data_IF_811181867598
#
_entry.id   IF_811181867598
#
_cell.length_a   1.000
_cell.length_b   1.000
_cell.length_c   1.000
_cell.angle_alpha   90.00
_cell.angle_beta   90.00
_cell.angle_gamma   90.00
#
_symmetry.space_group_name_H-M   'P 1'
#
loop_
_entity.id
_entity.type
_entity.pdbx_description
1 polymer ?
#
# COMPACT_ATOMS: atom_id res chain seq x y z
N UNK A 1 -22.38 10.09 -47.07
CA UNK A 1 -21.52 9.73 -46.05
C UNK A 1 -22.34 8.78 -45.19
N UNK A 2 -22.09 7.09 -45.13
CA UNK A 2 -22.21 6.90 -44.32
C UNK A 2 -21.47 6.23 -42.86
N UNK A 3 -22.24 7.28 -41.97
CA UNK A 3 -21.14 6.71 -40.57
C UNK A 3 -20.96 5.51 -40.41
N UNK A 4 -19.61 4.94 -40.19
CA UNK A 4 -19.14 3.70 -39.78
C UNK A 4 -19.86 3.48 -38.37
N UNK A 5 -21.06 3.16 -38.34
CA UNK A 5 -21.38 2.72 -36.81
C UNK A 5 -19.80 1.45 -36.32
N UNK A 6 -19.23 1.92 -35.29
CA UNK A 6 -18.13 0.78 -34.85
C UNK A 6 -18.99 -0.14 -34.32
N UNK A 7 -19.03 -1.52 -35.07
CA UNK A 7 -19.62 -2.42 -34.45
C UNK A 7 -18.11 -2.99 -32.79
N UNK A 8 -19.39 -2.11 -31.84
CA UNK A 8 -18.68 -2.79 -30.78
C UNK A 8 -18.58 -4.08 -30.45
N UNK A 9 -17.31 -5.37 -29.79
CA UNK A 9 -17.51 -6.21 -29.40
C UNK A 9 -18.57 -6.69 -28.50
N UNK A 10 -18.76 -8.39 -28.64
CA UNK A 10 -20.07 -8.39 -27.75
C UNK A 10 -19.86 -8.64 -26.52
N UNK A 11 -17.97 -8.34 -25.65
CA UNK A 11 -18.24 -8.12 -24.56
C UNK A 11 -17.94 -6.27 -24.04
N UNK A 12 -17.68 -5.53 -25.44
CA UNK A 12 -17.82 -3.96 -25.11
C UNK A 12 -19.86 -3.46 -24.84
N UNK A 13 -20.30 -4.58 -25.52
CA UNK A 13 -22.03 -4.36 -26.23
C UNK A 13 -22.19 -4.29 -24.79
N UNK A 14 -21.57 -5.79 -23.40
CA UNK A 14 -22.37 -6.11 -22.62
C UNK A 14 -21.94 -5.20 -21.45
N UNK A 15 -21.01 -4.81 -21.47
CA UNK A 15 -20.13 -3.78 -20.51
C UNK A 15 -21.35 -2.61 -20.71
N UNK A 16 -21.49 -1.87 -22.14
CA UNK A 16 -22.09 -0.38 -22.39
C UNK A 16 -23.81 -0.70 -21.76
N UNK A 17 -24.11 -1.65 -21.85
CA UNK A 17 -25.39 -2.32 -21.30
C UNK A 17 -25.66 -1.71 -19.62
N UNK A 18 -25.14 -2.85 -18.93
CA UNK A 18 -24.56 -2.50 -18.09
C UNK A 18 -24.16 -1.26 -17.30
N UNK A 19 -23.88 0.24 -17.99
CA UNK A 19 -23.44 1.04 -17.81
C UNK A 19 -24.61 1.99 -17.62
N UNK A 20 -25.52 1.55 -18.89
CA UNK A 20 -26.56 2.85 -19.21
C UNK A 20 -27.62 2.11 -17.83
N UNK A 21 -27.43 0.41 -17.45
CA UNK A 21 -28.79 0.45 -16.66
C UNK A 21 -28.24 0.49 -15.31
N UNK A 22 -27.32 0.78 -15.37
CA UNK A 22 -26.57 1.30 -13.60
C UNK A 22 -27.09 2.15 -13.13
N UNK A 23 -27.71 3.52 -13.77
CA UNK A 23 -28.48 4.54 -13.04
C UNK A 23 -29.96 4.28 -12.58
N UNK A 24 -30.22 3.37 -13.99
CA UNK A 24 -32.33 3.56 -13.14
C UNK A 24 -32.14 2.38 -12.70
N UNK A 25 -31.70 1.07 -12.67
CA UNK A 25 -31.84 -0.23 -11.94
C UNK A 25 -30.80 -0.79 -11.47
N UNK A 26 -29.48 -1.24 -10.55
CA UNK A 26 -28.64 -1.66 -10.37
C UNK A 26 -28.65 -3.26 -10.37
N UNK A 27 -29.94 -3.98 -10.29
CA UNK A 27 -30.08 -5.33 -10.46
C UNK A 27 -29.75 -5.91 -11.65
N UNK A 28 -30.48 -4.78 -12.66
CA UNK A 28 -30.37 -5.14 -14.06
C UNK A 28 -29.03 -4.92 -14.85
N UNK A 29 -28.41 -4.38 -14.09
CA UNK A 29 -26.73 -3.59 -14.49
C UNK A 29 -26.62 -4.77 -13.66
N UNK A 30 -26.54 -4.97 -12.82
CA UNK A 30 -25.85 -6.62 -12.05
C UNK A 30 -26.20 -7.66 -13.02
N UNK A 31 -27.37 -7.96 -13.48
CA UNK A 31 -27.48 -9.31 -14.33
C UNK A 31 -27.09 -9.40 -15.72
N UNK A 32 -26.49 -7.85 -16.33
CA UNK A 32 -25.59 -7.74 -17.60
C UNK A 32 -24.34 -8.19 -17.41
N UNK A 33 -23.65 -7.83 -16.27
CA UNK A 33 -22.35 -7.74 -15.77
C UNK A 33 -22.42 -9.45 -15.69
N UNK A 34 -23.17 -10.25 -14.93
CA UNK A 34 -22.82 -11.54 -14.31
C UNK A 34 -23.04 -12.54 -15.75
N UNK A 35 -23.88 -11.98 -16.36
CA UNK A 35 -23.92 -12.76 -18.01
C UNK A 35 -22.62 -12.36 -19.02
N UNK A 36 -21.93 -10.90 -18.64
CA UNK A 36 -20.75 -10.55 -19.41
C UNK A 36 -19.33 -11.53 -18.55
N UNK A 37 -19.20 -11.46 -17.55
CA UNK A 37 -18.22 -12.20 -16.49
C UNK A 37 -18.47 -13.74 -16.63
N UNK A 38 -19.33 -14.39 -17.11
CA UNK A 38 -19.72 -16.09 -17.47
C UNK A 38 -19.32 -16.10 -18.69
N UNK A 39 -19.12 -15.34 -19.98
CA UNK A 39 -19.33 -15.09 -21.58
C UNK A 39 -17.52 -14.94 -21.25
N UNK A 40 -17.28 -14.27 -20.74
CA UNK A 40 -15.45 -13.16 -20.91
C UNK A 40 -15.11 -13.50 -19.43
N UNK A 41 -14.89 -14.74 -18.76
CA UNK A 41 -13.83 -14.81 -17.65
C UNK A 41 -12.58 -14.42 -17.61
N UNK A 42 -12.10 -14.26 -18.63
CA UNK A 42 -11.02 -14.21 -18.99
C UNK A 42 -10.15 -12.70 -19.91
N UNK A 43 -11.24 -11.72 -19.54
CA UNK A 43 -11.14 -10.84 -20.26
C UNK A 43 -10.87 -10.05 -19.13
N UNK A 44 -9.95 -8.68 -19.35
CA UNK A 44 -9.64 -8.01 -18.23
C UNK A 44 -10.62 -6.24 -18.14
N UNK A 45 -11.05 -6.01 -18.97
CA UNK A 45 -12.58 -4.90 -19.24
C UNK A 45 -13.12 -5.23 -18.41
N UNK A 46 -13.99 -6.49 -19.00
CA UNK A 46 -15.21 -7.25 -17.99
C UNK A 46 -15.27 -7.26 -16.52
N UNK A 47 -13.74 -7.92 -16.16
CA UNK A 47 -13.75 -8.16 -14.70
C UNK A 47 -13.22 -7.06 -14.10
N UNK A 48 -12.83 -5.68 -14.55
CA UNK A 48 -12.61 -4.17 -14.03
C UNK A 48 -13.70 -3.39 -14.11
N UNK A 49 -14.82 -3.92 -14.90
CA UNK A 49 -16.26 -3.16 -15.16
C UNK A 49 -16.91 -3.71 -13.95
N UNK A 50 -16.57 -4.92 -13.82
CA UNK A 50 -17.66 -5.36 -12.86
C UNK A 50 -17.23 -4.84 -11.65
N UNK A 51 -15.90 -4.92 -10.97
CA UNK A 51 -15.24 -3.98 -9.60
C UNK A 51 -16.00 -2.88 -9.74
N UNK A 52 -15.94 -1.80 -10.39
CA UNK A 52 -16.10 -0.40 -10.90
C UNK A 52 -17.33 -0.42 -10.37
N UNK A 53 -18.39 -1.04 -10.79
CA UNK A 53 -19.84 -1.25 -10.26
C UNK A 53 -20.21 -1.96 -8.95
N UNK A 54 -19.30 -2.42 -8.51
CA UNK A 54 -18.96 -3.10 -6.90
C UNK A 54 -18.80 -2.00 -6.46
N UNK A 55 -17.56 -1.26 -6.73
CA UNK A 55 -16.87 -0.43 -6.02
C UNK A 55 -18.24 0.82 -6.23
N UNK A 56 -18.37 1.34 -6.82
CA UNK A 56 -19.62 2.49 -7.04
C UNK A 56 -20.93 2.20 -6.01
N UNK A 57 -21.62 0.76 -5.76
CA UNK A 57 -21.90 0.75 -5.28
C UNK A 57 -21.66 0.46 -3.65
N UNK A 58 -20.27 1.13 -3.50
CA UNK A 58 -19.99 0.71 -1.92
C UNK A 58 -19.72 -0.87 -1.13
N UNK A 59 -19.69 -1.86 -1.87
CA UNK A 59 -20.19 -3.13 -1.64
C UNK A 59 -18.97 -3.45 -1.34
N UNK A 60 -18.71 -3.91 -0.12
CA UNK A 60 -16.79 -3.75 0.44
C UNK A 60 -16.55 -5.11 0.42
N UNK A 61 -17.11 -6.77 0.31
CA UNK A 61 -17.05 -7.60 0.38
C UNK A 61 -16.77 -7.67 -1.02
N UNK A 62 -17.73 -7.57 -2.01
CA UNK A 62 -17.58 -8.19 -3.41
C UNK A 62 -16.80 -7.08 -3.76
N UNK A 63 -16.38 -6.13 -3.95
CA UNK A 63 -15.67 -5.18 -4.40
C UNK A 63 -14.07 -5.99 -3.98
N UNK A 64 -13.75 -6.38 -2.80
CA UNK A 64 -12.69 -6.90 -2.66
C UNK A 64 -12.76 -8.49 -2.96
N UNK A 65 -13.58 -9.35 -3.03
CA UNK A 65 -13.62 -10.26 -4.21
C UNK A 65 -13.09 -10.23 -5.13
N UNK A 66 -13.88 -9.13 -6.22
CA UNK A 66 -13.90 -8.88 -7.56
C UNK A 66 -12.34 -8.54 -7.33
N UNK A 67 -11.19 -8.00 -6.77
CA UNK A 67 -10.63 -6.84 -6.73
C UNK A 67 -9.31 -8.48 -6.52
N UNK A 68 -9.85 -8.90 -5.72
CA UNK A 68 -8.60 -10.34 -5.82
C UNK A 68 -8.68 -11.33 -6.56
N UNK A 69 -9.48 -11.46 -7.32
CA UNK A 69 -10.03 -12.42 -8.69
C UNK A 69 -9.10 -11.39 -10.01
N UNK A 70 -8.98 -10.30 -9.99
CA UNK A 70 -8.68 -9.60 -10.46
C UNK A 70 -6.85 -9.22 -10.75
N UNK A 71 -6.45 -9.20 -9.61
CA UNK A 71 -4.97 -9.19 -8.80
C UNK A 71 -4.18 -10.07 -9.24
N UNK A 72 -4.91 -11.83 -9.14
CA UNK A 72 -4.20 -12.70 -9.11
C UNK A 72 -4.20 -13.13 -10.92
N UNK A 73 -5.00 -12.41 -11.57
CA UNK A 73 -4.76 -13.26 -12.74
C UNK A 73 -4.76 -11.59 -14.05
N UNK A 74 -4.25 -10.73 -13.75
CA UNK A 74 -4.24 -9.51 -14.35
C UNK A 74 -2.81 -8.29 -14.01
N UNK A 75 -2.13 -9.09 -13.56
CA UNK A 75 -0.93 -8.28 -12.71
C UNK A 75 0.20 -7.30 -13.34
N UNK A 76 -0.08 -7.81 -15.42
CA UNK A 76 0.53 -6.61 -15.94
C UNK A 76 -0.37 -5.11 -16.66
N UNK A 77 -1.83 -5.49 -15.98
CA UNK A 77 -2.47 -4.38 -16.75
C UNK A 77 -2.34 -2.96 -15.46
N UNK A 78 -2.09 -1.83 -16.34
CA UNK A 78 -1.68 -0.11 -15.63
C UNK A 78 -2.98 0.30 -14.88
N UNK A 79 -3.89 -0.11 -14.92
CA UNK A 79 -5.41 0.17 -14.47
C UNK A 79 -5.39 -0.30 -13.38
N UNK A 80 -5.05 -1.99 -13.11
CA UNK A 80 -5.11 -1.97 -11.85
C UNK A 80 -4.11 -1.84 -10.89
N UNK A 81 -2.96 -1.41 -11.61
CA UNK A 81 -1.93 -0.36 -10.70
C UNK A 81 -2.53 0.69 -9.98
N UNK A 82 -3.09 1.62 -10.48
CA UNK A 82 -3.49 2.57 -10.30
C UNK A 82 -4.53 2.72 -9.00
N UNK A 83 -5.02 1.67 -9.20
CA UNK A 83 -6.18 1.20 -8.27
C UNK A 83 -5.08 0.34 -6.67
N UNK A 84 -4.03 -0.30 -7.17
CA UNK A 84 -3.22 -0.66 -6.41
C UNK A 84 -2.54 0.44 -5.21
N UNK A 85 -2.16 1.66 -6.42
CA UNK A 85 -1.55 2.65 -5.46
C UNK A 85 -2.66 3.61 -4.87
N UNK A 86 -3.80 3.79 -4.86
CA UNK A 86 -4.57 4.32 -4.04
C UNK A 86 -5.23 3.88 -2.81
N UNK A 87 -5.51 1.98 -3.41
CA UNK A 87 -5.11 1.17 -1.82
C UNK A 87 -4.10 1.84 -0.97
N UNK A 88 -2.79 1.33 -1.44
CA UNK A 88 -1.67 1.26 -0.75
C UNK A 88 -1.28 2.54 -0.03
N UNK A 89 -1.71 4.07 -0.70
CA UNK A 89 -2.04 4.81 -0.23
C UNK A 89 -2.71 5.19 0.48
N UNK A 90 -4.05 4.34 0.73
CA UNK A 90 -4.93 4.79 1.73
C UNK A 90 -5.03 3.86 3.08
N UNK A 91 -4.31 3.18 2.77
CA UNK A 91 -3.61 1.95 3.97
C UNK A 91 -2.60 2.84 4.85
N UNK A 92 -2.03 4.02 4.26
CA UNK A 92 -0.81 4.77 4.73
C UNK A 92 -1.53 5.98 5.71
N UNK A 93 -2.32 6.40 5.30
CA UNK A 93 -2.50 7.83 5.45
C UNK A 93 -3.61 7.33 6.41
N UNK A 94 -4.17 8.46 7.52
CA UNK A 94 -5.29 7.87 8.28
C UNK A 94 -6.60 9.21 7.91
N UNK A 95 -6.30 9.64 6.09
CA UNK A 95 -7.66 10.78 6.14
C UNK A 95 -9.08 9.95 6.37
N UNK A 96 -9.79 10.78 6.89
CA UNK A 96 -11.35 10.79 7.24
C UNK A 96 -12.13 10.49 5.61
N UNK A 97 -11.45 10.60 4.93
CA UNK A 97 -11.97 10.87 3.43
C UNK A 97 -12.98 9.20 3.60
N UNK A 98 -13.97 9.40 2.59
CA UNK A 98 -14.68 8.11 2.49
C UNK A 98 -14.37 7.04 1.71
N UNK A 99 -14.28 8.05 0.58
CA UNK A 99 -12.86 6.86 -0.33
C UNK A 99 -12.21 5.76 0.44
N UNK A 100 -11.01 6.56 1.53
CA UNK A 100 -9.44 6.21 1.72
C UNK A 100 -9.58 5.17 2.99
N UNK A 101 -11.34 5.01 3.87
CA UNK A 101 -11.82 4.51 4.28
C UNK A 101 -12.59 3.29 3.83
N UNK A 102 -13.11 3.47 2.86
CA UNK A 102 -13.67 2.05 2.26
C UNK A 102 -12.72 1.27 1.39
N UNK A 103 -11.42 2.00 0.86
CA UNK A 103 -10.64 1.44 0.47
C UNK A 103 -9.82 0.01 1.10
N UNK A 104 -9.40 1.15 2.62
CA UNK A 104 -9.18 0.25 4.31
C UNK A 104 -10.23 -0.90 4.35
N UNK A 105 -11.19 -0.68 4.52
CA UNK A 105 -12.31 -1.56 5.13
C UNK A 105 -11.76 -2.80 3.77
N UNK A 106 -12.00 -2.33 2.29
CA UNK A 106 -11.80 -3.51 1.30
C UNK A 106 -10.35 -4.28 1.29
N UNK A 107 -9.74 -3.51 1.69
CA UNK A 107 -8.32 -4.29 1.78
C UNK A 107 -8.51 -5.45 2.74
N UNK A 108 -9.22 -5.49 4.44
CA UNK A 108 -9.15 -6.24 5.35
C UNK A 108 -10.18 -7.46 4.82
N UNK A 109 -10.95 -7.89 3.72
CA UNK A 109 -11.58 -8.48 2.94
C UNK A 109 -10.99 -9.02 2.11
N UNK A 110 -10.08 -8.60 1.70
CA UNK A 110 -8.97 -9.66 0.93
C UNK A 110 -8.50 -10.55 1.75
N UNK A 111 -8.48 -11.78 1.24
CA UNK A 111 -7.70 -13.32 1.91
C UNK A 111 -5.86 -12.73 1.95
N UNK A 112 -5.67 -12.80 3.10
CA UNK A 112 -4.45 -12.15 4.12
C UNK A 112 -2.98 -12.98 3.06
N UNK A 113 -3.05 -13.75 2.02
CA UNK A 113 -2.14 -13.95 1.07
C UNK A 113 -2.36 -13.26 0.07
N UNK A 114 -3.34 -13.06 -0.48
CA UNK A 114 -3.28 -11.90 -1.39
C UNK A 114 -3.04 -10.69 -0.67
N UNK A 115 -3.23 -10.29 0.28
CA UNK A 115 -2.84 -8.87 1.10
C UNK A 115 -1.71 -8.95 0.92
N UNK A 116 -0.87 -9.54 1.54
CA UNK A 116 0.85 -9.98 1.39
C UNK A 116 2.04 -10.27 -0.07
N UNK A 117 0.81 -10.78 -0.86
CA UNK A 117 1.57 -10.34 -2.40
C UNK A 117 1.47 -9.40 -2.63
N UNK A 118 0.13 -8.32 -2.41
CA UNK A 118 0.18 -7.46 -2.95
C UNK A 118 1.12 -5.97 -2.31
N UNK A 119 1.59 -6.18 -1.04
CA UNK A 119 2.44 -5.34 -0.33
C UNK A 119 3.70 -5.81 -1.23
N UNK A 120 3.97 -7.20 -1.33
CA UNK A 120 5.03 -7.23 -2.09
C UNK A 120 5.68 -6.96 -3.23
N UNK A 121 4.77 -7.21 -4.25
CA UNK A 121 4.57 -6.99 -5.51
C UNK A 121 5.07 -5.70 -5.80
N UNK A 122 3.84 -4.61 -5.12
CA UNK A 122 3.57 -3.28 -5.00
C UNK A 122 5.14 -2.69 -4.91
N UNK A 123 5.72 -3.16 -3.78
CA UNK A 123 7.24 -3.13 -2.90
C UNK A 123 8.79 -3.05 -4.45
N UNK A 124 8.36 -4.73 -5.04
CA UNK A 124 9.24 -5.04 -6.20
C UNK A 124 9.16 -4.06 -7.30
N UNK A 125 7.68 -3.53 -7.83
CA UNK A 125 7.28 -2.57 -9.29
C UNK A 125 8.07 -0.98 -8.46
N UNK A 126 7.80 -0.71 -7.35
CA UNK A 126 7.96 0.62 -7.19
C UNK A 126 9.85 1.55 -7.52
N UNK A 127 9.72 2.02 -8.89
CA UNK A 127 10.87 2.99 -8.87
C UNK A 127 11.72 3.59 -8.31
N UNK A 128 10.74 4.16 -7.17
CA UNK A 128 11.17 5.19 -5.98
C UNK A 128 11.65 4.14 -5.19
N UNK A 129 13.08 4.49 -4.37
CA UNK A 129 13.39 3.78 -3.18
C UNK A 129 12.92 4.38 -2.25
N UNK A 130 12.14 5.39 -1.87
CA UNK A 130 11.41 5.80 -0.38
C UNK A 130 10.41 5.21 -1.08
N UNK A 131 9.77 4.75 -1.69
CA UNK A 131 8.44 4.29 -1.65
C UNK A 131 8.60 2.56 -1.51
N UNK A 132 9.45 2.28 -2.31
CA UNK A 132 9.55 0.58 -1.77
C UNK A 132 9.85 0.77 -0.30
N UNK A 133 10.61 1.55 0.32
CA UNK A 133 10.89 1.39 1.86
C UNK A 133 9.30 1.54 2.91
N UNK A 134 8.72 2.50 2.07
CA UNK A 134 7.11 2.58 2.81
C UNK A 134 6.42 1.18 2.57
N UNK A 135 6.60 0.81 1.62
CA UNK A 135 5.94 -0.65 1.26
C UNK A 135 5.73 -1.92 2.10
N UNK A 136 7.24 -1.82 2.21
CA UNK A 136 7.88 -2.89 2.84
C UNK A 136 7.68 -2.74 4.49
N UNK A 137 7.50 -1.29 5.03
CA UNK A 137 7.77 -1.32 6.52
C UNK A 137 5.56 -1.58 6.51
N UNK A 138 5.09 -1.04 5.35
CA UNK A 138 3.45 -1.53 6.07
C UNK A 138 3.22 -2.87 5.47
N UNK A 139 3.86 -3.61 5.21
CA UNK A 139 4.01 -5.53 5.08
C UNK A 139 4.36 -5.62 5.96
N UNK A 140 5.68 -5.14 6.65
CA UNK A 140 6.53 -5.72 8.06
C UNK A 140 5.04 -5.16 9.07
N UNK A 141 4.44 -4.64 9.37
CA UNK A 141 3.63 -4.17 10.36
C UNK A 141 2.26 -5.16 9.94
N UNK A 142 2.08 -5.20 8.81
CA UNK A 142 0.29 -5.37 8.68
C UNK A 142 1.04 -7.88 9.28
N UNK A 143 1.87 -7.77 8.88
CA UNK A 143 2.53 -9.36 8.76
C UNK A 143 3.89 -9.40 9.86
N UNK A 144 3.99 -9.05 10.69
CA UNK A 144 5.12 -9.81 11.71
C UNK A 144 6.30 -10.79 11.48
N UNK A 145 5.49 -12.14 11.12
CA UNK A 145 6.50 -13.04 10.86
C UNK A 145 6.81 -12.52 9.94
N UNK A 146 7.36 -11.52 8.52
CA UNK A 146 7.62 -11.24 7.76
C UNK A 146 8.76 -10.57 7.85
N UNK A 147 8.81 -10.00 9.30
CA UNK A 147 9.87 -9.38 9.93
C UNK A 147 11.62 -9.91 9.45
N UNK A 148 11.55 -10.89 10.41
CA UNK A 148 12.71 -11.51 9.93
C UNK A 148 13.33 -12.23 8.90
N UNK A 149 12.52 -11.86 7.74
CA UNK A 149 12.71 -12.15 6.38
C UNK A 149 13.17 -10.97 5.63
N UNK A 150 12.59 -9.67 6.02
CA UNK A 150 12.57 -8.89 4.94
C UNK A 150 13.24 -7.31 5.96
N UNK A 151 13.15 -7.56 6.70
CA UNK A 151 13.82 -6.77 8.05
C UNK A 151 15.31 -6.22 7.94
N UNK A 152 16.35 -7.25 7.97
CA UNK A 152 17.72 -6.82 7.81
C UNK A 152 17.90 -6.57 6.30
N UNK A 153 17.38 -6.79 5.33
CA UNK A 153 17.22 -6.22 3.76
C UNK A 153 16.74 -5.04 3.60
N UNK A 154 15.86 -4.56 4.48
CA UNK A 154 15.53 -2.64 4.20
C UNK A 154 16.13 -1.92 5.33
N UNK A 155 16.97 -2.74 6.06
CA UNK A 155 18.12 -2.42 7.09
C UNK A 155 18.99 -1.23 6.12
N UNK A 156 19.36 -2.72 5.41
CA UNK A 156 20.77 -2.29 4.30
C UNK A 156 20.32 -1.05 3.47
N UNK A 157 19.00 -1.28 3.18
CA UNK A 157 18.21 -0.47 2.10
C UNK A 157 18.51 1.14 2.22
N UNK A 158 17.71 0.92 3.61
CA UNK A 158 17.43 2.21 3.97
C UNK A 158 19.42 3.38 4.67
N UNK A 159 19.90 1.99 4.83
CA UNK A 159 21.60 2.85 5.63
C UNK A 159 22.14 3.18 4.24
N UNK A 160 21.65 2.14 2.99
CA UNK A 160 22.55 2.52 1.71
C UNK A 160 22.06 3.58 1.05
N UNK A 161 20.57 3.86 0.93
CA UNK A 161 19.97 5.05 0.61
C UNK A 161 20.19 6.41 0.65
N UNK A 162 20.49 6.23 2.25
CA UNK A 162 20.67 7.89 3.06
C UNK A 162 21.80 8.24 2.63
N UNK A 163 23.06 7.05 2.44
CA UNK A 163 24.33 7.27 1.90
C UNK A 163 24.24 7.96 0.59
N UNK A 164 23.32 7.50 -0.25
CA UNK A 164 23.63 8.13 -1.82
C UNK A 164 23.01 9.38 -1.78
N UNK A 165 21.75 9.70 -1.12
CA UNK A 165 20.96 10.85 -0.84
C UNK A 165 21.60 12.11 -0.71
N UNK A 166 23.13 12.31 -0.46
CA UNK A 166 23.96 13.47 0.26
C UNK A 166 23.11 13.96 1.22
N UNK A 167 22.51 13.70 1.99
CA UNK A 167 21.62 14.47 2.99
C UNK A 167 22.54 15.22 3.75
N UNK A 168 22.96 16.51 4.50
CA UNK A 168 23.73 17.34 4.90
C UNK A 168 23.27 17.05 6.39
N UNK A 169 22.38 16.31 7.02
CA UNK A 169 21.84 16.26 8.37
C UNK A 169 21.07 15.10 8.85
N UNK A 170 21.69 14.79 9.92
CA UNK A 170 21.18 13.52 10.68
C UNK A 170 19.26 13.33 10.67
N UNK A 171 19.09 14.19 10.29
CA UNK A 171 17.55 14.22 10.31
C UNK A 171 17.18 14.66 8.82
N UNK A 172 16.78 12.84 8.21
CA UNK A 172 16.56 12.88 7.14
C UNK A 172 15.40 11.73 6.88
N UNK A 173 14.55 11.77 6.23
CA UNK A 173 13.17 10.68 5.45
C UNK A 173 13.93 9.51 5.84
N UNK A 174 14.92 8.64 5.25
CA UNK A 174 15.54 7.34 5.48
C UNK A 174 16.00 7.22 7.22
N UNK A 175 16.42 8.45 7.51
CA UNK A 175 16.89 8.20 8.84
C UNK A 175 15.23 7.72 9.76
N UNK A 176 14.79 8.89 9.78
CA UNK A 176 13.20 8.67 10.34
C UNK A 176 12.71 7.73 9.90
N UNK A 177 12.37 6.38 9.27
CA UNK A 177 11.91 5.52 9.07
C UNK A 177 12.57 5.06 9.70
N UNK A 178 14.31 4.65 9.46
CA UNK A 178 14.96 3.67 9.84
C UNK A 178 14.62 3.48 11.67
N UNK A 179 14.56 4.81 11.93
CA UNK A 179 14.64 5.12 14.00
C UNK A 179 13.07 4.52 14.44
N UNK A 180 12.65 5.63 13.64
CA UNK A 180 11.12 5.52 14.14
C UNK A 180 10.27 4.93 13.76
N UNK A 181 10.58 3.66 12.86
CA UNK A 181 9.53 2.96 12.20
C UNK A 181 10.14 1.23 12.13
N UNK A 182 11.17 1.59 11.69
CA UNK A 182 11.50 -0.01 11.22
C UNK A 182 12.42 -0.72 12.57
N UNK A 183 13.21 0.00 13.36
CA UNK A 183 13.83 -0.41 14.70
C UNK A 183 12.75 -0.92 15.70
N UNK A 184 11.67 -0.63 15.69
CA UNK A 184 10.82 -0.63 16.88
C UNK A 184 10.30 -2.29 16.96
N UNK A 185 10.20 -2.72 15.29
CA UNK A 185 9.03 -3.45 14.58
C UNK A 185 10.66 -4.79 14.82
N UNK A 186 11.99 -4.68 15.09
CA UNK A 186 13.15 -5.40 14.62
C UNK A 186 13.36 -5.74 16.39
N UNK A 187 12.86 -4.58 17.26
CA UNK A 187 12.93 -4.85 19.27
C UNK A 187 12.17 -6.19 19.33
N UNK A 188 10.69 -6.16 18.53
CA UNK A 188 9.63 -7.09 18.84
C UNK A 188 9.63 -8.50 18.50
N UNK A 189 11.04 -8.85 16.92
CA UNK A 189 10.97 -9.53 16.56
C UNK A 189 11.93 -10.43 16.99
N UNK A 190 12.35 -12.01 16.70
CA UNK A 190 13.84 -12.69 16.91
C UNK A 190 14.43 -12.48 15.44
N UNK A 191 14.90 -10.79 15.32
CA UNK A 191 15.94 -10.70 14.08
C UNK A 191 17.58 -10.72 14.18
N UNK A 192 18.19 -11.73 13.93
CA UNK A 192 19.48 -11.77 14.08
C UNK A 192 20.38 -10.71 12.62
N UNK A 193 20.73 -9.09 13.43
CA UNK A 193 21.19 -8.36 13.00
C UNK A 193 22.97 -8.94 13.41
N UNK A 194 24.12 -8.29 11.99
CA UNK A 194 25.38 -8.59 12.60
C UNK A 194 25.63 -7.67 13.51
N UNK A 195 26.68 -7.67 14.76
CA UNK A 195 26.67 -6.89 15.41
C UNK A 195 27.42 -5.56 15.05
N UNK A 196 28.24 -5.45 13.86
CA UNK A 196 28.97 -4.28 13.55
C UNK A 196 27.48 -3.58 13.15
N UNK A 197 26.74 -4.03 12.49
CA UNK A 197 25.66 -3.20 12.05
C UNK A 197 24.07 -2.84 13.08
N UNK A 198 24.26 -3.11 14.40
CA UNK A 198 23.88 -2.90 15.40
C UNK A 198 24.14 -1.44 16.08
N UNK A 199 25.75 -1.60 15.90
CA UNK A 199 26.32 -0.76 16.64
C UNK A 199 26.19 0.44 15.61
N UNK A 200 26.06 0.76 14.19
CA UNK A 200 25.75 1.53 13.70
C UNK A 200 24.51 2.22 13.47
N UNK A 201 23.14 1.11 13.70
CA UNK A 201 22.19 1.67 14.08
C UNK A 201 21.71 2.03 15.03
N UNK A 202 22.52 2.24 16.46
CA UNK A 202 22.55 2.66 17.20
C UNK A 202 23.35 4.15 17.36
N UNK A 203 24.04 3.92 17.11
CA UNK A 203 25.17 5.66 16.79
C UNK A 203 23.88 6.39 15.55
N UNK A 204 23.69 5.87 15.00
CA UNK A 204 22.61 6.81 13.82
C UNK A 204 21.28 7.12 14.51
N UNK A 205 21.17 6.22 15.66
CA UNK A 205 19.83 6.47 16.19
C UNK A 205 20.20 7.70 17.02
N UNK A 206 21.14 7.55 17.80
CA UNK A 206 21.61 8.60 18.92
C UNK A 206 21.73 9.75 18.26
N UNK A 207 22.31 9.69 17.11
CA UNK A 207 22.59 11.13 16.27
C UNK A 207 21.37 11.90 15.61
N UNK A 208 20.37 10.93 15.31
CA UNK A 208 19.14 11.88 15.00
C UNK A 208 18.55 11.81 15.84
N UNK A 209 18.25 11.79 16.99
CA UNK A 209 17.70 12.01 18.03
C UNK A 209 18.40 13.29 19.04
N UNK A 210 19.52 13.32 18.93
CA UNK A 210 20.39 14.32 19.48
C UNK A 210 19.94 15.56 18.31
N UNK A 211 20.09 15.95 17.20
CA UNK A 211 20.26 16.62 16.14
C UNK A 211 18.87 16.90 15.99
N UNK A 212 17.49 16.36 16.02
CA UNK A 212 16.35 16.55 16.08
C UNK A 212 16.23 17.06 17.50
N UNK A 213 15.97 16.84 18.76
CA UNK A 213 15.97 17.68 20.03
C UNK A 213 17.00 19.34 20.05
N UNK A 214 18.31 19.12 19.34
CA UNK A 214 18.62 20.36 19.35
C UNK A 214 18.14 21.18 18.52
N UNK A 215 17.17 21.25 17.43
CA UNK A 215 16.74 21.82 15.90
C UNK A 215 15.91 22.44 16.94
N UNK A 216 15.72 24.11 16.54
CA UNK A 216 14.80 24.83 17.09
C UNK A 216 13.70 24.86 16.41
N UNK A 217 13.45 24.31 15.19
CA UNK A 217 12.60 24.42 14.24
C UNK A 217 11.85 22.89 14.01
N UNK A 218 10.52 22.52 14.88
CA UNK A 218 9.69 21.89 14.53
C UNK A 218 8.96 21.46 13.56
N UNK A 219 9.62 22.08 12.33
CA UNK A 219 8.65 21.42 11.04
C UNK A 219 9.05 19.80 10.37
N UNK A 220 8.85 19.06 11.26
CA UNK A 220 8.91 18.00 10.78
C UNK A 220 7.66 17.74 11.79
N UNK A 221 6.76 17.79 11.99
CA UNK A 221 5.25 17.50 12.30
C UNK A 221 4.03 17.23 11.25
N UNK A 222 4.21 15.94 10.74
CA UNK A 222 3.54 15.61 10.68
C UNK A 222 3.27 13.81 11.29
N UNK A 223 2.38 13.26 12.39
CA UNK A 223 2.24 12.38 13.07
C UNK A 223 2.99 11.77 14.26
N UNK A 224 3.15 12.48 14.80
CA UNK A 224 4.36 12.33 16.77
C UNK A 224 3.54 12.33 17.76
N UNK A 225 1.94 11.62 17.84
CA UNK A 225 1.10 11.45 18.56
C UNK A 225 1.60 10.17 19.82
N UNK A 226 2.28 9.48 18.63
CA UNK A 226 2.66 7.98 19.64
C UNK A 226 3.99 8.54 20.07
N UNK A 227 4.93 9.60 19.81
CA UNK A 227 6.64 9.85 20.26
C UNK A 227 6.93 10.27 21.72
N UNK A 228 6.07 11.43 21.91
CA UNK A 228 5.76 11.61 23.55
C UNK A 228 6.23 10.65 24.88
N UNK A 229 5.25 9.65 24.45
CA UNK A 229 5.01 8.31 25.35
C UNK A 229 6.14 7.56 25.28
N UNK A 230 7.12 7.01 23.94
CA UNK A 230 8.32 6.48 24.05
C UNK A 230 9.31 7.01 24.35
N UNK A 231 9.53 8.25 24.38
CA UNK A 231 10.80 9.09 24.81
C UNK A 231 10.68 8.93 26.50
N UNK A 232 9.24 9.30 26.99
CA UNK A 232 9.29 9.15 28.53
C UNK A 232 9.71 8.10 29.01
N UNK A 233 9.23 6.74 28.33
CA UNK A 233 9.41 5.62 28.57
C UNK A 233 10.64 5.18 28.64
N UNK A 234 12.02 5.37 27.70
CA UNK A 234 13.29 5.01 27.23
C UNK A 234 13.95 6.10 28.31
N UNK A 235 13.57 7.09 29.33
CA UNK A 235 14.48 7.95 29.70
C UNK A 235 14.25 8.10 31.35
N UNK A 236 13.01 7.45 31.50
CA UNK A 236 12.40 6.68 32.95
C UNK A 236 12.93 5.47 33.50
N UNK A 237 13.39 4.57 32.54
CA UNK A 237 14.03 3.57 32.76
C UNK A 237 15.74 3.32 33.25
N UNK A 238 16.21 4.44 33.24
CA UNK A 238 17.52 4.58 33.37
C UNK A 238 18.33 5.22 34.68
#
# INVERSE_FOLDING_TARGET
MPVQVKKLSDEEYLVSRAKDTFKTNPYEAKAWMLTAKTLFSNNFGVQFEAYNIEKSARSVKESAKCFSAIFQRFQDEQELWKEVQALTMALRTESGEAEAVFLRQMFSHIPLNIQHQLLLVSADRSEDTMEHCRLLLLLLRRFPQTVAQHGPKLVDTLMTAEKHSHYQNSVNCYRKLLVCDLLPLLGTSPVELPVKQLFRLLQKSIEFYLCYLMSPSKSIQVNLMSFDLLVTEIFISI
#
